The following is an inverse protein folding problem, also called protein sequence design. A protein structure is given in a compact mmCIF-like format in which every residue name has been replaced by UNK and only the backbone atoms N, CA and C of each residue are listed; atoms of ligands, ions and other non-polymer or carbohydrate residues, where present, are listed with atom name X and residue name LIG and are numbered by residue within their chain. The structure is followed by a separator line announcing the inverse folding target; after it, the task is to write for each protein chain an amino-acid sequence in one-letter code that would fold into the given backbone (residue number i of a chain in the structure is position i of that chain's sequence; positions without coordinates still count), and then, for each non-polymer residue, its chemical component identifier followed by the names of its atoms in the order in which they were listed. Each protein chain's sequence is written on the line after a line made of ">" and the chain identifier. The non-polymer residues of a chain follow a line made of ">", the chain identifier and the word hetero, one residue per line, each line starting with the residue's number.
data_IF_982245106216
#
_entry.id   IF_982245106216
#
_cell.length_a   1.000
_cell.length_b   1.000
_cell.length_c   1.000
_cell.angle_alpha   90.00
_cell.angle_beta   90.00
_cell.angle_gamma   90.00
#
_symmetry.space_group_name_H-M   'P 1'
#
loop_
_entity.id
_entity.type
_entity.pdbx_description
1 polymer ?
#
# COMPACT_ATOMS: atom_id res chain seq x y z
N UNK A 1 18.04 -11.37 24.40
CA UNK A 1 16.71 -11.71 25.04
C UNK A 1 16.68 -12.95 25.02
N UNK A 2 16.45 -13.20 26.75
CA UNK A 2 15.78 -15.19 26.77
C UNK A 2 14.47 -15.36 26.68
N UNK A 3 14.26 -16.79 26.76
CA UNK A 3 12.55 -17.17 26.32
C UNK A 3 11.99 -16.89 27.46
N UNK A 4 12.24 -16.77 28.35
CA UNK A 4 11.55 -16.08 29.65
C UNK A 4 11.77 -14.72 29.73
N UNK A 5 12.55 -14.24 29.47
CA UNK A 5 12.00 -12.14 28.85
C UNK A 5 11.45 -12.25 27.60
N UNK A 6 11.08 -12.75 26.83
CA UNK A 6 10.61 -12.87 25.78
C UNK A 6 8.98 -12.91 25.51
N UNK A 7 8.77 -13.99 26.69
CA UNK A 7 6.93 -13.86 27.21
C UNK A 7 7.10 -13.33 27.65
N UNK A 8 7.71 -12.38 28.80
CA UNK A 8 7.45 -11.40 29.70
C UNK A 8 6.82 -10.05 29.06
N UNK A 9 7.89 -9.54 28.02
CA UNK A 9 7.41 -8.77 27.14
C UNK A 9 6.77 -8.62 25.96
N UNK A 10 6.18 -10.32 25.51
CA UNK A 10 5.08 -10.16 24.62
C UNK A 10 4.03 -10.33 25.48
N UNK A 11 3.60 -10.79 26.07
CA UNK A 11 2.29 -10.00 27.09
C UNK A 11 2.13 -8.75 27.77
N UNK A 12 3.54 -7.89 27.93
CA UNK A 12 3.20 -6.49 28.31
C UNK A 12 3.50 -5.47 26.94
N UNK A 13 3.53 -6.26 25.67
CA UNK A 13 3.44 -5.82 24.61
C UNK A 13 1.56 -5.78 24.04
N UNK A 14 1.49 -6.53 24.21
CA UNK A 14 -0.42 -6.91 24.03
C UNK A 14 -1.29 -6.24 25.11
N UNK A 15 -0.58 -6.15 26.49
CA UNK A 15 -1.39 -5.03 27.40
C UNK A 15 -1.35 -3.90 26.67
N UNK A 16 0.11 -3.64 26.61
CA UNK A 16 -0.22 -1.51 26.23
C UNK A 16 -0.43 -1.68 24.91
N UNK A 17 -0.82 -2.61 24.05
CA UNK A 17 -1.66 -2.40 22.67
C UNK A 17 -2.77 -2.06 23.48
N UNK A 18 -3.54 -2.85 24.33
CA UNK A 18 -5.25 -3.30 24.40
C UNK A 18 -5.11 -1.36 25.21
N UNK A 19 -4.24 -1.29 26.36
CA UNK A 19 -4.50 -0.09 26.73
C UNK A 19 -4.38 1.60 26.10
N UNK A 20 -3.43 0.97 25.11
CA UNK A 20 -3.37 2.04 24.03
C UNK A 20 -4.58 2.58 23.23
N UNK A 21 -4.96 1.72 23.36
CA UNK A 21 -6.88 1.39 22.30
C UNK A 21 -7.55 2.19 23.10
N UNK A 22 -7.34 1.83 24.37
CA UNK A 22 -8.69 2.12 25.42
C UNK A 22 -8.30 3.82 25.60
N UNK A 23 -7.24 4.13 25.54
CA UNK A 23 -6.75 5.48 25.73
C UNK A 23 -6.58 6.95 24.88
N UNK A 24 -6.71 6.26 23.41
CA UNK A 24 -6.35 6.55 22.41
C UNK A 24 -7.67 7.82 22.09
N UNK A 25 -8.47 7.84 22.74
CA UNK A 25 -9.21 8.87 22.73
C UNK A 25 -8.78 10.31 23.32
N UNK A 26 -8.07 9.86 24.45
CA UNK A 26 -7.30 11.25 25.85
C UNK A 26 -6.48 11.54 24.82
N UNK A 27 -5.45 11.11 23.91
CA UNK A 27 -4.17 11.55 22.72
C UNK A 27 -4.68 12.40 22.18
N UNK A 28 -3.69 13.36 22.12
CA UNK A 28 -3.69 14.20 20.78
C UNK A 28 -3.77 13.88 19.30
N UNK A 29 -4.66 14.23 18.65
CA UNK A 29 -4.52 13.25 17.05
C UNK A 29 -3.68 13.51 16.13
N UNK A 30 -3.14 14.71 16.24
CA UNK A 30 -1.26 14.98 15.48
C UNK A 30 -0.28 15.24 16.59
N UNK A 31 1.17 14.27 16.28
CA UNK A 31 2.30 14.90 17.15
C UNK A 31 2.01 16.36 17.15
N UNK A 32 2.58 16.85 18.33
CA UNK A 32 3.06 17.98 18.78
C UNK A 32 4.86 18.77 18.40
N UNK A 33 5.40 17.94 17.70
CA UNK A 33 6.43 17.76 17.30
C UNK A 33 7.19 18.79 16.35
N UNK A 34 7.95 18.97 16.46
CA UNK A 34 8.49 19.52 14.58
C UNK A 34 9.90 18.57 14.14
N UNK A 35 10.21 18.99 12.90
CA UNK A 35 11.17 18.19 12.53
C UNK A 35 12.46 18.88 13.18
N UNK A 36 12.82 17.57 13.48
CA UNK A 36 14.73 17.30 14.37
C UNK A 36 14.10 17.32 15.86
N UNK A 37 12.82 17.25 16.61
CA UNK A 37 12.59 16.97 17.63
C UNK A 37 12.98 15.63 18.51
N UNK A 38 12.74 14.33 17.76
CA UNK A 38 12.58 13.23 17.65
C UNK A 38 14.19 13.21 17.66
N UNK A 39 14.76 13.34 16.56
CA UNK A 39 16.52 12.93 16.21
C UNK A 39 17.37 13.41 17.95
N UNK A 40 16.70 14.81 18.35
CA UNK A 40 17.35 15.33 19.26
C UNK A 40 17.47 14.16 20.60
N UNK A 41 16.35 13.48 20.19
CA UNK A 41 16.40 13.05 21.88
C UNK A 41 16.80 11.33 21.72
N UNK A 42 17.47 11.44 20.16
CA UNK A 42 17.67 9.50 20.14
C UNK A 42 19.71 10.21 20.46
N UNK A 43 20.37 8.76 20.73
CA UNK A 43 21.57 9.15 20.60
C UNK A 43 21.86 8.75 18.82
N UNK A 44 23.50 9.78 18.93
CA UNK A 44 23.63 10.82 17.53
C UNK A 44 24.52 9.51 16.90
N UNK A 45 25.00 8.23 17.51
CA UNK A 45 25.60 6.88 16.96
C UNK A 45 24.80 5.56 17.90
N UNK A 46 25.29 4.79 16.80
CA UNK A 46 24.64 3.48 17.46
C UNK A 46 25.08 2.92 18.52
N UNK A 47 24.33 2.33 19.60
CA UNK A 47 24.85 1.98 21.04
C UNK A 47 26.27 0.48 20.47
N UNK A 48 27.04 1.04 21.21
CA UNK A 48 28.09 -0.18 21.21
C UNK A 48 27.41 -1.92 21.86
N UNK A 49 26.49 -1.15 22.91
CA UNK A 49 26.38 -2.41 23.59
C UNK A 49 24.60 -2.58 23.64
N UNK A 50 24.37 -3.71 24.25
CA UNK A 50 22.60 -3.83 23.95
C UNK A 50 22.24 -3.63 25.35
N UNK A 51 21.24 -2.95 25.15
CA UNK A 51 20.11 -1.85 26.71
C UNK A 51 19.16 -3.23 26.97
N UNK A 52 18.79 -2.67 28.24
CA UNK A 52 17.93 -3.83 28.62
C UNK A 52 16.54 -3.54 28.31
N UNK A 53 15.48 -4.40 27.86
CA UNK A 53 14.67 -4.29 26.95
C UNK A 53 13.76 -3.02 27.90
N UNK A 54 13.68 -2.86 29.35
CA UNK A 54 12.82 -2.06 30.15
C UNK A 54 12.89 0.05 29.85
N UNK A 55 14.79 -0.46 29.82
CA UNK A 55 14.89 1.31 28.77
C UNK A 55 14.60 1.13 27.83
N UNK A 56 14.59 -0.11 26.71
CA UNK A 56 14.08 0.70 25.42
C UNK A 56 12.74 1.17 25.34
N UNK A 57 11.94 0.33 26.06
CA UNK A 57 10.15 0.30 25.98
C UNK A 57 10.05 1.73 26.75
N UNK A 58 10.56 2.14 28.26
CA UNK A 58 10.78 3.60 28.81
C UNK A 58 10.71 4.66 27.35
N UNK A 59 12.12 4.10 26.64
CA UNK A 59 12.28 5.38 25.13
C UNK A 59 11.28 5.67 24.31
N UNK A 60 10.57 4.25 24.07
CA UNK A 60 9.78 4.11 23.25
C UNK A 60 8.11 5.02 23.96
N UNK A 61 7.68 5.04 24.91
CA UNK A 61 6.96 5.33 25.73
C UNK A 61 6.97 6.89 25.77
N UNK A 62 8.53 7.52 26.24
CA UNK A 62 8.68 8.92 26.31
C UNK A 62 8.91 9.40 24.59
N UNK A 63 9.70 8.80 23.90
CA UNK A 63 9.70 9.44 22.64
C UNK A 63 8.93 9.12 21.55
N UNK A 64 8.70 7.75 21.69
CA UNK A 64 8.13 7.43 20.20
C UNK A 64 6.80 7.46 19.90
N UNK A 65 6.01 7.27 21.33
CA UNK A 65 3.99 7.48 21.36
C UNK A 65 3.81 9.09 21.16
N UNK A 66 4.53 10.17 21.77
CA UNK A 66 4.07 11.63 21.28
C UNK A 66 4.50 11.97 20.40
N UNK A 67 5.96 11.33 19.49
CA UNK A 67 5.71 11.64 18.19
C UNK A 67 4.98 11.18 17.29
N UNK A 68 4.07 10.47 17.65
CA UNK A 68 3.12 9.32 16.73
C UNK A 68 2.03 10.70 16.66
N UNK A 69 1.15 10.64 15.03
CA UNK A 69 0.21 10.75 14.57
C UNK A 69 -0.68 9.28 15.03
N UNK A 70 -1.95 9.89 15.81
CA UNK A 70 -2.83 8.63 16.11
C UNK A 70 -3.25 8.75 14.73
N UNK A 71 -3.41 7.90 14.32
CA UNK A 71 -4.48 7.76 12.85
C UNK A 71 -5.97 7.05 13.45
N UNK A 72 -6.23 5.97 14.24
CA UNK A 72 -6.86 5.23 14.68
C UNK A 72 -7.76 6.31 15.87
N UNK A 73 -7.25 7.61 16.01
CA UNK A 73 -8.10 8.30 17.08
C UNK A 73 -9.44 8.51 15.91
N UNK A 74 -10.54 8.74 17.25
CA UNK A 74 -11.90 8.89 16.60
C UNK A 74 -12.31 10.03 16.02
N UNK A 75 -11.44 11.06 16.27
CA UNK A 75 -11.57 12.55 15.23
C UNK A 75 -10.29 12.67 14.42
N UNK A 76 -9.64 11.72 14.01
CA UNK A 76 -8.72 11.66 12.43
C UNK A 76 -9.26 11.93 11.60
N UNK A 77 -9.65 13.10 10.58
CA UNK A 77 -10.18 13.29 9.41
C UNK A 77 -9.88 13.64 7.98
N UNK A 78 -8.25 13.32 8.23
CA UNK A 78 -7.16 13.71 6.93
C UNK A 78 -6.92 12.46 6.36
N UNK A 79 -6.76 12.41 4.85
CA UNK A 79 -6.16 11.32 4.21
C UNK A 79 -7.79 10.05 4.30
N UNK A 80 -7.01 8.90 4.26
CA UNK A 80 -8.18 7.72 4.75
C UNK A 80 -7.39 6.93 5.82
N UNK A 81 -7.69 6.72 7.16
CA UNK A 81 -7.47 6.73 8.07
C UNK A 81 -6.98 5.41 7.88
N UNK A 82 -5.85 4.14 8.46
CA UNK A 82 -5.56 3.01 8.41
C UNK A 82 -6.11 2.29 9.52
N UNK A 83 -6.51 1.21 8.93
CA UNK A 83 -7.12 0.17 9.95
C UNK A 83 -6.50 -0.69 10.96
N UNK A 84 -6.58 -0.57 11.84
CA UNK A 84 -5.67 -1.68 13.13
C UNK A 84 -7.40 -2.45 13.45
N UNK A 85 -7.90 -3.26 13.02
CA UNK A 85 -8.98 -4.23 13.61
C UNK A 85 -8.21 -4.80 14.95
N UNK A 86 -9.17 -5.40 16.20
CA UNK A 86 -8.15 -5.66 16.82
C UNK A 86 -7.70 -7.56 16.44
N UNK A 87 -8.32 -8.18 15.55
CA UNK A 87 -8.48 -9.46 15.13
C UNK A 87 -6.96 -9.61 14.18
N UNK A 88 -6.82 -8.14 13.46
CA UNK A 88 -5.65 -7.93 12.16
C UNK A 88 -4.41 -7.45 13.47
N UNK A 89 -4.26 -7.00 14.62
CA UNK A 89 -3.23 -7.23 15.72
C UNK A 89 -2.48 -8.31 16.11
N UNK A 90 -3.66 -9.10 16.53
CA UNK A 90 -3.28 -10.73 16.77
C UNK A 90 -3.04 -11.17 15.67
N UNK A 91 -3.52 -10.91 14.78
CA UNK A 91 -2.95 -12.33 13.81
C UNK A 91 -1.21 -11.43 13.05
N UNK A 92 -1.20 -10.19 13.35
CA UNK A 92 0.56 -9.57 12.83
C UNK A 92 1.03 -10.04 13.92
N UNK A 93 0.88 -10.39 15.09
CA UNK A 93 1.92 -11.28 16.26
C UNK A 93 2.28 -12.42 15.68
N UNK A 94 0.76 -13.12 15.08
CA UNK A 94 1.16 -14.71 14.54
C UNK A 94 2.24 -14.50 13.20
N UNK A 95 2.12 -13.90 12.84
CA UNK A 95 2.84 -14.15 11.53
C UNK A 95 4.26 -13.39 11.68
N UNK A 96 4.75 -12.30 12.92
CA UNK A 96 6.06 -12.04 13.27
C UNK A 96 6.45 -12.71 13.98
N UNK A 97 5.78 -13.77 15.10
CA UNK A 97 5.98 -14.74 15.83
C UNK A 97 6.68 -15.99 15.04
N UNK A 98 6.14 -16.43 14.06
CA UNK A 98 6.37 -17.31 13.00
C UNK A 98 7.48 -17.23 11.86
N UNK A 99 7.93 -15.45 11.72
CA UNK A 99 9.05 -15.30 10.42
C UNK A 99 8.72 -16.10 9.61
N UNK A 100 7.15 -16.12 9.09
CA UNK A 100 6.73 -16.58 8.05
C UNK A 100 6.97 -15.91 6.46
N UNK A 101 7.70 -16.82 5.46
CA UNK A 101 8.78 -16.59 4.68
C UNK A 101 7.56 -16.51 3.25
N UNK A 102 6.37 -16.06 2.63
CA UNK A 102 5.49 -16.30 1.74
C UNK A 102 5.62 -16.04 0.74
N UNK A 103 7.04 -16.20 -0.06
CA UNK A 103 7.37 -15.54 -1.44
C UNK A 103 7.29 -16.86 -2.62
N UNK A 104 7.14 -18.04 -1.70
CA UNK A 104 6.31 -19.19 -2.93
C UNK A 104 5.66 -20.05 -2.25
N UNK A 105 5.01 -20.95 -2.69
CA UNK A 105 4.13 -22.14 -1.93
C UNK A 105 5.19 -23.02 -1.77
N UNK A 106 6.32 -23.08 -1.91
CA UNK A 106 7.46 -24.03 -1.42
C UNK A 106 7.57 -23.73 -0.09
N UNK A 107 7.85 -22.29 0.42
CA UNK A 107 8.27 -21.60 1.55
C UNK A 107 7.43 -21.60 3.03
N UNK A 108 6.16 -21.52 2.61
CA UNK A 108 4.84 -21.50 3.19
C UNK A 108 3.57 -21.73 1.99
N UNK A 109 3.00 -23.31 2.25
CA UNK A 109 2.41 -23.60 1.30
C UNK A 109 0.49 -23.30 2.10
N UNK A 110 0.53 -23.03 3.34
CA UNK A 110 -0.44 -22.34 3.86
C UNK A 110 -0.79 -20.97 3.54
N UNK A 111 0.33 -20.15 3.69
CA UNK A 111 0.05 -18.96 3.49
C UNK A 111 -0.43 -18.51 2.00
N UNK A 112 0.19 -19.69 1.14
CA UNK A 112 -0.58 -19.46 -0.18
C UNK A 112 -1.47 -19.71 -0.50
N UNK A 113 -1.64 -20.96 -0.16
CA UNK A 113 -3.25 -21.88 -0.21
C UNK A 113 -4.12 -20.56 0.42
N UNK A 114 -3.86 -19.92 1.81
CA UNK A 114 -5.11 -18.64 2.09
C UNK A 114 -5.36 -17.82 1.26
N UNK A 115 -4.36 -16.90 0.77
CA UNK A 115 -4.52 -16.04 0.12
C UNK A 115 -4.99 -16.39 -1.47
N UNK A 116 -4.67 -17.15 -2.07
CA UNK A 116 -5.64 -17.56 -3.14
C UNK A 116 -7.09 -17.77 -2.59
N UNK A 117 -7.60 -18.45 -1.20
CA UNK A 117 -9.14 -18.62 -1.36
C UNK A 117 -9.63 -17.27 -0.80
N UNK A 118 -8.69 -16.19 -0.04
CA UNK A 118 -9.27 -15.09 0.25
C UNK A 118 -9.27 -14.11 -1.03
N UNK A 119 -9.00 -14.79 -1.57
CA UNK A 119 -9.11 -13.74 -2.79
C UNK A 119 -10.00 -14.04 -3.78
N UNK A 120 -10.03 -15.47 -3.80
CA UNK A 120 -11.23 -15.99 -4.26
C UNK A 120 -12.29 -15.72 -3.78
N UNK A 121 -12.59 -15.40 -2.39
CA UNK A 121 -14.12 -15.08 -1.81
C UNK A 121 -14.04 -13.54 -2.06
N UNK A 122 -12.88 -12.82 -1.92
CA UNK A 122 -12.74 -11.36 -2.49
C UNK A 122 -13.85 -11.02 -4.30
N UNK A 123 -12.69 -12.03 -4.80
CA UNK A 123 -13.77 -12.43 -6.48
C UNK A 123 -15.48 -12.32 -6.19
N UNK A 124 -15.67 -13.35 -5.79
CA UNK A 124 -17.13 -13.56 -5.18
C UNK A 124 -18.03 -12.70 -4.86
N UNK A 125 -17.44 -12.10 -3.97
CA UNK A 125 -18.14 -10.95 -3.43
C UNK A 125 -18.24 -9.40 -4.21
N UNK A 126 -17.45 -9.06 -4.68
CA UNK A 126 -17.44 -8.29 -6.17
C UNK A 126 -17.61 -8.56 -7.36
N UNK A 127 -18.52 -9.59 -7.88
CA UNK A 127 -19.56 -10.15 -8.60
C UNK A 127 -18.61 -10.40 -10.06
N UNK A 128 -16.75 -10.48 -9.49
CA UNK A 128 -16.25 -10.40 -10.87
C UNK A 128 -16.32 -11.94 -11.38
N UNK A 129 -16.19 -12.27 -12.65
CA UNK A 129 -16.25 -13.50 -13.42
C UNK A 129 -14.94 -14.61 -12.86
N UNK A 130 -15.47 -15.86 -13.02
CA UNK A 130 -14.43 -17.24 -12.90
C UNK A 130 -12.86 -17.30 -13.14
N UNK A 131 -12.46 -16.49 -14.00
CA UNK A 131 -11.46 -15.92 -14.81
C UNK A 131 -10.33 -14.84 -14.11
N UNK A 132 -10.94 -14.02 -13.22
CA UNK A 132 -10.37 -13.46 -12.37
C UNK A 132 -9.56 -14.02 -11.28
N UNK A 133 -8.05 -13.61 -11.02
CA UNK A 133 -7.32 -13.76 -10.15
C UNK A 133 -6.70 -12.93 -9.38
N UNK A 134 -6.31 -13.22 -8.79
CA UNK A 134 -5.43 -11.68 -7.69
C UNK A 134 -4.37 -12.28 -6.83
N UNK A 135 -3.59 -11.21 -6.20
CA UNK A 135 -2.35 -11.51 -5.14
C UNK A 135 -2.79 -10.18 -4.49
N UNK A 136 -1.87 -10.31 -3.06
CA UNK A 136 -2.26 -9.49 -2.21
C UNK A 136 -1.37 -8.77 -2.00
N UNK A 137 -1.04 -7.36 -2.38
CA UNK A 137 0.09 -6.36 -2.26
C UNK A 137 0.37 -5.76 -0.85
N UNK A 138 1.99 -5.31 -0.86
CA UNK A 138 1.99 -4.77 0.45
C UNK A 138 1.56 -3.52 0.56
N UNK A 139 0.54 -2.80 -0.61
CA UNK A 139 -0.01 -1.69 -0.67
C UNK A 139 -0.73 -1.04 -2.36
N UNK A 140 -1.61 -0.44 -1.56
CA UNK A 140 -2.44 -0.03 -3.05
C UNK A 140 -1.46 0.62 -4.00
N UNK A 141 -0.08 1.36 -3.94
CA UNK A 141 0.85 1.69 -4.64
C UNK A 141 1.67 0.86 -5.41
N UNK A 142 1.52 -0.28 -4.48
CA UNK A 142 2.16 -2.01 -5.49
C UNK A 142 1.33 -2.53 -6.07
N UNK A 143 0.39 -2.78 -6.00
CA UNK A 143 -1.02 -2.74 -6.60
C UNK A 143 -1.23 -2.04 -7.79
N UNK A 144 -1.43 -1.06 -7.97
CA UNK A 144 -0.90 0.15 -8.71
C UNK A 144 -0.16 0.03 -9.99
N UNK A 145 0.70 -0.12 -9.61
CA UNK A 145 2.45 -0.18 -10.51
C UNK A 145 1.91 -1.68 -10.97
N UNK A 146 1.91 -2.52 -10.26
CA UNK A 146 1.64 -4.02 -11.27
C UNK A 146 0.66 -4.13 -12.02
N UNK A 147 -0.54 -3.34 -12.12
CA UNK A 147 -1.41 -3.08 -13.01
C UNK A 147 -1.15 -2.76 -14.29
N UNK A 148 -0.32 -1.67 -13.63
CA UNK A 148 0.40 -1.03 -14.91
C UNK A 148 0.95 -1.70 -15.57
N UNK A 149 2.23 -2.94 -14.92
CA UNK A 149 2.70 -3.21 -16.09
C UNK A 149 2.31 -4.30 -16.74
N UNK A 150 1.44 -4.92 -15.92
CA UNK A 150 0.26 -5.76 -16.89
C UNK A 150 -0.35 -5.59 -18.02
N UNK A 151 -0.98 -4.34 -17.76
CA UNK A 151 -1.41 -3.37 -18.97
C UNK A 151 -0.32 -3.42 -20.25
N UNK A 152 1.17 -2.52 -20.07
CA UNK A 152 2.01 -2.59 -20.30
C UNK A 152 2.55 -3.96 -21.32
N UNK A 153 2.54 -4.57 -20.72
CA UNK A 153 3.01 -6.09 -21.26
C UNK A 153 1.70 -7.05 -22.11
N UNK A 154 0.18 -6.53 -21.78
CA UNK A 154 -0.53 -6.94 -22.81
C UNK A 154 -0.55 -6.75 -23.91
N UNK A 155 -0.29 -4.85 -23.94
CA UNK A 155 -0.62 -4.40 -24.96
C UNK A 155 1.08 -4.27 -26.14
N UNK A 156 1.74 -5.19 -25.44
CA UNK A 156 3.05 -5.38 -26.24
C UNK A 156 3.14 -6.77 -26.55
N UNK A 157 2.15 -7.45 -26.15
CA UNK A 157 2.11 -8.61 -26.27
C UNK A 157 3.70 -9.30 -25.44
N UNK A 158 3.66 -9.26 -24.38
CA UNK A 158 4.42 -9.87 -23.69
C UNK A 158 6.35 -9.34 -23.89
N UNK A 159 5.72 -8.23 -25.23
CA UNK A 159 7.62 -7.55 -24.97
C UNK A 159 8.44 -7.18 -24.89
N UNK A 160 7.61 -6.38 -23.92
CA UNK A 160 8.29 -5.71 -23.17
C UNK A 160 9.21 -6.09 -22.08
N UNK A 161 8.96 -6.89 -21.67
CA UNK A 161 9.92 -7.42 -20.39
C UNK A 161 11.27 -8.42 -21.26
N UNK A 162 11.07 -8.60 -22.34
CA UNK A 162 12.22 -9.19 -23.12
C UNK A 162 13.02 -8.41 -24.29
N UNK A 163 12.64 -7.31 -24.42
CA UNK A 163 12.95 -6.84 -25.59
C UNK A 163 13.39 -5.19 -25.28
N UNK A 164 12.35 -4.82 -23.96
CA UNK A 164 12.10 -3.45 -23.45
C UNK A 164 11.53 -2.40 -24.34
N UNK A 165 11.32 -1.05 -24.00
CA UNK A 165 10.34 0.10 -24.35
C UNK A 165 10.92 0.52 -25.60
N UNK A 166 12.09 0.75 -25.61
CA UNK A 166 12.90 1.13 -26.70
C UNK A 166 12.70 0.19 -28.60
N UNK A 167 11.86 1.48 -29.42
CA UNK A 167 11.37 1.11 -30.88
C UNK A 167 9.89 0.30 -30.85
N UNK A 168 9.12 0.06 -29.77
CA UNK A 168 7.97 -0.28 -29.20
C UNK A 168 7.14 0.89 -29.13
N UNK A 169 5.68 0.88 -29.97
CA UNK A 169 4.55 1.55 -30.43
C UNK A 169 4.68 2.18 -28.70
N UNK A 170 4.14 3.92 -29.06
CA UNK A 170 3.65 4.82 -27.62
C UNK A 170 2.86 4.14 -26.85
N UNK A 171 2.96 3.54 -25.64
CA UNK A 171 1.97 3.12 -24.93
C UNK A 171 0.95 4.09 -24.55
N UNK A 172 -0.52 4.01 -24.36
CA UNK A 172 -1.50 4.77 -23.46
C UNK A 172 -2.01 5.03 -22.45
N UNK A 173 -2.02 5.38 -21.41
CA UNK A 173 -2.86 5.18 -20.23
C UNK A 173 -4.31 5.79 -20.36
N UNK A 174 -5.19 5.72 -19.71
CA UNK A 174 -6.18 6.72 -19.81
C UNK A 174 -6.73 7.14 -18.41
N UNK A 175 -6.97 7.91 -17.35
CA UNK A 175 -7.26 8.06 -16.27
C UNK A 175 -7.56 9.46 -15.95
N UNK A 176 -8.89 9.80 -14.91
CA UNK A 176 -8.82 10.91 -14.68
C UNK A 176 -8.23 11.83 -13.95
N UNK A 177 -8.67 13.02 -13.68
CA UNK A 177 -7.61 13.89 -12.90
C UNK A 177 -7.78 13.40 -11.35
N UNK A 178 -8.69 12.94 -10.79
CA UNK A 178 -8.70 12.43 -9.66
C UNK A 178 -8.58 11.54 -8.98
N UNK A 179 -7.32 10.59 -10.18
CA UNK A 179 -6.79 9.16 -9.83
C UNK A 179 -5.36 9.90 -8.63
N UNK A 180 -5.57 9.23 -7.65
CA UNK A 180 -3.99 9.16 -6.60
C UNK A 180 -3.38 9.09 -7.35
N UNK A 181 -2.06 9.78 -7.11
CA UNK A 181 -0.68 10.11 -7.45
C UNK A 181 -0.05 8.86 -7.57
N UNK A 182 -0.44 7.27 -6.95
CA UNK A 182 0.33 6.43 -6.83
C UNK A 182 0.28 5.80 -8.36
N UNK A 183 -0.62 6.46 -9.51
CA UNK A 183 -0.83 5.98 -10.65
C UNK A 183 0.63 7.04 -11.28
N UNK A 184 0.04 8.16 -11.09
CA UNK A 184 1.54 9.48 -11.51
C UNK A 184 3.26 8.39 -11.61
N UNK A 185 3.47 7.71 -10.57
CA UNK A 185 4.50 6.82 -9.84
C UNK A 185 4.85 5.54 -10.97
N UNK A 186 3.56 5.04 -10.63
CA UNK A 186 3.41 3.86 -11.63
C UNK A 186 3.43 3.88 -13.59
N UNK A 187 2.97 4.78 -13.38
CA UNK A 187 3.52 5.50 -15.09
C UNK A 187 4.93 5.68 -15.61
N UNK A 188 5.93 6.14 -14.53
CA UNK A 188 6.86 6.72 -14.23
C UNK A 188 7.58 5.18 -13.74
N UNK A 189 7.86 4.80 -12.83
CA UNK A 189 8.44 3.27 -12.74
C UNK A 189 8.17 2.73 -14.29
N UNK A 190 7.14 2.36 -14.20
CA UNK A 190 6.90 1.55 -15.50
C UNK A 190 7.59 2.05 -16.86
N UNK A 191 8.55 3.08 -16.65
CA UNK A 191 8.81 3.64 -18.36
C UNK A 191 7.87 3.98 -19.14
N UNK A 192 7.14 4.10 -19.08
CA UNK A 192 5.78 4.65 -20.16
C UNK A 192 5.89 6.24 -20.24
N UNK A 193 6.31 6.58 -19.44
CA UNK A 193 6.94 8.24 -19.54
C UNK A 193 5.10 8.99 -18.87
N UNK A 194 5.41 9.90 -18.47
CA UNK A 194 4.07 10.86 -18.01
C UNK A 194 3.39 11.61 -19.31
N UNK A 195 4.13 11.92 -20.07
CA UNK A 195 3.73 12.34 -21.59
C UNK A 195 2.17 11.37 -22.47
N UNK A 196 2.39 10.04 -21.34
CA UNK A 196 1.81 9.16 -21.99
C UNK A 196 0.66 8.57 -21.18
N UNK A 197 0.55 9.30 -20.16
CA UNK A 197 -0.27 9.38 -19.41
C UNK A 197 -1.40 10.52 -19.73
N UNK A 198 -2.55 10.29 -20.75
CA UNK A 198 -4.38 11.08 -21.22
C UNK A 198 -4.91 11.14 -19.84
N UNK A 199 -5.34 12.48 -19.26
CA UNK A 199 -6.16 13.11 -18.11
C UNK A 199 -6.78 13.21 -19.19
N UNK A 200 -8.65 12.57 -18.85
CA UNK A 200 -10.20 12.58 -19.24
C UNK A 200 -10.74 13.49 -18.51
N UNK A 201 -11.34 14.31 -18.54
CA UNK A 201 -12.10 15.29 -17.65
C UNK A 201 -13.02 14.16 -17.07
N UNK A 202 -13.42 15.15 -15.84
CA UNK A 202 -14.90 14.12 -15.25
C UNK A 202 -16.42 15.37 -15.58
N UNK A 203 -17.04 14.46 -15.01
CA UNK A 203 -18.48 15.44 -15.52
C UNK A 203 -19.73 15.04 -14.10
N UNK A 204 -20.30 16.06 -14.21
CA UNK A 204 -21.22 15.67 -12.96
C UNK A 204 -20.74 15.91 -11.65
N UNK A 205 -21.85 15.77 -10.59
CA UNK A 205 -21.86 16.38 -9.42
C UNK A 205 -20.80 15.12 -8.66
N UNK A 206 -21.07 14.01 -9.03
CA UNK A 206 -20.25 12.61 -9.01
C UNK A 206 -18.80 12.70 -9.24
N UNK A 207 -17.87 13.99 -10.17
CA UNK A 207 -16.91 13.76 -10.86
C UNK A 207 -16.78 12.52 -11.32
N UNK A 208 -17.94 11.55 -12.30
CA UNK A 208 -17.48 10.49 -12.87
C UNK A 208 -16.76 10.70 -14.71
N UNK A 209 -15.45 10.02 -14.63
CA UNK A 209 -15.37 10.32 -15.81
C UNK A 209 -15.83 10.44 -17.15
N UNK A 210 -15.64 11.20 -17.98
CA UNK A 210 -16.76 11.62 -19.30
C UNK A 210 -15.83 10.39 -20.09
N UNK A 211 -16.82 9.99 -20.74
CA UNK A 211 -16.98 8.56 -21.20
C UNK A 211 -16.99 9.09 -22.93
N UNK A 212 -16.99 10.38 -23.34
CA UNK A 212 -17.54 10.57 -24.42
C UNK A 212 -15.88 11.27 -24.94
N UNK A 213 -15.33 12.11 -23.77
CA UNK A 213 -13.86 12.46 -24.45
C UNK A 213 -13.23 11.38 -24.11
N UNK A 214 -12.96 10.04 -23.07
CA UNK A 214 -12.44 8.85 -23.16
C UNK A 214 -12.17 8.32 -24.71
N UNK A 215 -13.47 8.05 -25.31
CA UNK A 215 -13.58 7.62 -26.33
C UNK A 215 -12.62 8.71 -27.66
N UNK A 216 -13.04 9.89 -27.67
CA UNK A 216 -12.50 10.69 -28.69
C UNK A 216 -10.91 10.64 -28.67
N UNK A 217 -10.63 10.75 -27.19
CA UNK A 217 -8.95 10.67 -27.07
C UNK A 217 -8.49 9.14 -27.19
N UNK A 218 -9.17 8.00 -27.44
CA UNK A 218 -8.81 6.78 -27.43
C UNK A 218 -8.56 6.79 -29.05
N UNK A 219 -9.80 7.27 -29.63
CA UNK A 219 -9.79 7.46 -31.46
C UNK A 219 -8.56 8.37 -31.60
N UNK A 220 -8.24 9.43 -30.76
CA UNK A 220 -7.27 10.20 -31.39
C UNK A 220 -6.07 9.48 -31.47
N UNK A 221 -5.49 8.78 -30.32
CA UNK A 221 -4.30 8.21 -30.35
C UNK A 221 -4.27 7.14 -31.07
N UNK A 222 -5.64 6.52 -31.62
CA UNK A 222 -4.81 5.06 -32.39
C UNK A 222 -4.68 5.70 -34.01
N UNK A 223 -5.51 6.83 -34.36
CA UNK A 223 -5.03 7.65 -35.54
C UNK A 223 -4.03 8.41 -35.62
N UNK A 224 -3.26 9.29 -34.61
CA UNK A 224 -1.68 9.43 -34.42
C UNK A 224 -0.67 8.13 -34.32
N UNK A 225 -1.12 6.45 -34.23
CA UNK A 225 -0.40 5.77 -34.50
C UNK A 225 0.48 4.78 -32.75
N UNK A 226 -0.72 5.76 -31.57
CA UNK A 226 -0.03 5.29 -30.42
C UNK A 226 -1.07 4.16 -30.21
N UNK A 227 -0.62 3.22 -29.15
CA UNK A 227 -1.48 2.16 -28.30
C UNK A 227 -2.04 1.97 -27.21
N UNK A 228 -3.46 2.61 -27.38
CA UNK A 228 -4.01 2.53 -26.17
C UNK A 228 -4.20 1.25 -25.12
N UNK A 229 -3.39 1.19 -24.09
CA UNK A 229 -3.16 -0.09 -22.82
C UNK A 229 -4.37 -0.25 -22.05
N UNK A 230 -4.41 1.18 -21.26
CA UNK A 230 -5.45 0.70 -20.60
C UNK A 230 -6.19 2.03 -19.99
N UNK A 231 -7.34 1.71 -19.12
CA UNK A 231 -8.07 2.82 -18.59
C UNK A 231 -7.61 2.65 -16.89
N UNK A 232 -7.83 3.46 -16.05
CA UNK A 232 -7.82 3.70 -14.56
C UNK A 232 -8.66 4.30 -14.18
N UNK A 233 -9.93 3.85 -13.81
CA UNK A 233 -11.00 4.68 -13.17
C UNK A 233 -10.87 4.02 -11.65
N UNK A 234 -11.22 5.39 -11.00
CA UNK A 234 -11.45 5.52 -9.67
C UNK A 234 -12.96 5.70 -9.22
N UNK A 235 -13.46 5.01 -8.34
CA UNK A 235 -14.75 5.16 -7.67
C UNK A 235 -14.97 5.88 -6.38
#
# INVERSE_FOLDING_TARGET
>A
MRDNEFREWSVRAAEWGADYRARLRDLPVRAQTKPGDIAAQLDASAPEVGQPMEAIFADFERIVVPGMTHWQHPRFFAYFPANAAPASVVAEYFVSAMAAQCMLWQTSPAATEMETRVVDWLRQALGLPDRFTGVIQDSASSATLNAVLVMRERALNWKGNIQGLSGQPKLRIYCSGEVHTSVDRAIWVSGIGQDNLVRVPVTGANRSMDLGALDAAIRKDIEDGHLPAGVIASV
#
